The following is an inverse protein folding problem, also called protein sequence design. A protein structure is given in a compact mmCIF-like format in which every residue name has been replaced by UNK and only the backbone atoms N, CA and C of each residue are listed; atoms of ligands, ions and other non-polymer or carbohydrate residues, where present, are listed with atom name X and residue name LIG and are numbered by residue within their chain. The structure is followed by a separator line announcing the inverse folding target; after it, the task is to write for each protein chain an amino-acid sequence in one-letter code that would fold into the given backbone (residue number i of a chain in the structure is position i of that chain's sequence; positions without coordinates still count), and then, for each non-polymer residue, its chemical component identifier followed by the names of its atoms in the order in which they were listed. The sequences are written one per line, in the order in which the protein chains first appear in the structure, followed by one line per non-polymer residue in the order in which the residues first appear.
data_IF_178575771272
#
_entry.id   IF_178575771272
#
_cell.length_a   1.000
_cell.length_b   1.000
_cell.length_c   1.000
_cell.angle_alpha   90.00
_cell.angle_beta   90.00
_cell.angle_gamma   90.00
#
_symmetry.space_group_name_H-M   'P 1'
#
loop_
_entity.id
_entity.type
_entity.pdbx_description
1 polymer ?
#
# COMPACT_ATOMS: atom_id res chain seq x y z
N UNK A 1 42.18 -26.31 -33.74
CA UNK A 1 42.05 -24.71 -33.62
C UNK A 1 40.18 -23.94 -33.19
N UNK A 2 39.87 -24.76 -31.96
CA UNK A 2 39.94 -24.45 -30.89
C UNK A 2 39.35 -22.44 -30.91
N UNK A 3 38.85 -22.75 -30.20
CA UNK A 3 38.36 -22.26 -29.32
C UNK A 3 37.10 -22.42 -28.23
N UNK A 4 37.61 -23.01 -27.02
CA UNK A 4 36.46 -23.15 -25.86
C UNK A 4 36.24 -22.43 -25.07
N UNK A 5 35.14 -21.68 -25.37
CA UNK A 5 33.99 -20.53 -24.09
C UNK A 5 34.17 -21.02 -22.87
N UNK A 6 34.73 -20.71 -21.75
CA UNK A 6 35.38 -21.14 -20.71
C UNK A 6 33.99 -20.26 -19.32
N UNK A 7 33.47 -21.26 -18.71
CA UNK A 7 32.65 -20.70 -17.73
C UNK A 7 32.36 -20.41 -16.48
N UNK A 8 33.59 -19.82 -16.16
CA UNK A 8 33.91 -19.52 -15.19
C UNK A 8 33.83 -18.22 -14.45
N UNK A 9 32.89 -17.74 -13.58
CA UNK A 9 32.60 -16.20 -13.16
C UNK A 9 31.25 -16.35 -11.96
N UNK A 10 30.77 -17.40 -11.91
CA UNK A 10 29.05 -17.52 -10.92
C UNK A 10 29.86 -17.77 -9.64
N UNK A 11 31.21 -17.70 -9.07
CA UNK A 11 31.57 -18.34 -7.47
C UNK A 11 32.26 -17.36 -6.65
N UNK A 12 32.26 -15.83 -7.03
CA UNK A 12 33.45 -15.24 -6.32
C UNK A 12 32.50 -13.51 -5.52
N UNK A 13 31.25 -13.36 -6.22
CA UNK A 13 30.50 -12.14 -6.04
C UNK A 13 29.70 -12.32 -4.63
N UNK A 14 29.54 -13.33 -3.86
CA UNK A 14 28.64 -13.78 -2.89
C UNK A 14 29.77 -13.50 -1.60
N UNK A 15 31.04 -13.38 -1.88
CA UNK A 15 32.06 -13.30 -0.53
C UNK A 15 32.09 -12.20 0.25
N UNK A 16 31.97 -10.53 -0.59
CA UNK A 16 31.89 -9.43 -0.46
C UNK A 16 30.99 -8.62 0.18
N UNK A 17 29.52 -9.66 0.31
CA UNK A 17 28.88 -8.91 1.03
C UNK A 17 28.50 -8.42 2.21
N UNK A 18 29.48 -8.59 2.65
CA UNK A 18 29.49 -8.59 4.75
C UNK A 18 29.77 -7.23 4.99
N UNK A 19 29.50 -6.30 5.13
CA UNK A 19 29.55 -5.40 6.06
C UNK A 19 30.03 -3.56 6.15
N UNK A 20 30.72 -3.50 4.30
CA UNK A 20 30.73 -2.43 4.29
C UNK A 20 30.08 -1.16 3.42
N UNK A 21 29.22 -1.77 2.17
CA UNK A 21 28.32 -0.86 1.17
C UNK A 21 26.91 -1.13 1.34
N UNK A 22 26.95 -2.40 1.11
CA UNK A 22 25.03 -2.58 0.95
C UNK A 22 24.21 -2.30 1.99
N UNK A 23 25.19 -1.83 3.14
CA UNK A 23 23.98 -1.53 4.58
C UNK A 23 23.83 -0.18 3.95
N UNK A 24 24.61 0.97 3.28
CA UNK A 24 24.34 2.35 3.43
C UNK A 24 23.40 2.59 1.62
N UNK A 25 23.39 1.27 0.98
CA UNK A 25 22.68 1.18 -0.75
C UNK A 25 21.27 0.65 -0.06
N UNK A 26 21.14 0.01 0.89
CA UNK A 26 19.57 -0.68 1.36
C UNK A 26 19.27 0.37 2.10
N UNK A 27 19.80 1.12 2.80
CA UNK A 27 19.46 2.50 3.91
C UNK A 27 19.14 3.79 3.03
N UNK A 28 19.93 3.63 2.03
CA UNK A 28 19.32 4.90 1.05
C UNK A 28 17.72 4.04 0.21
N UNK A 29 17.44 3.27 -0.16
CA UNK A 29 16.62 2.49 -0.68
C UNK A 29 15.41 2.68 0.20
N UNK A 30 15.40 2.06 1.46
CA UNK A 30 14.95 2.12 2.48
C UNK A 30 14.31 3.57 3.09
N UNK A 31 15.07 4.33 2.75
CA UNK A 31 14.60 5.66 2.59
C UNK A 31 13.69 6.77 1.63
N UNK A 32 14.14 5.61 0.56
CA UNK A 32 13.67 6.59 -0.72
C UNK A 32 11.76 5.59 -0.62
N UNK A 33 11.98 4.89 0.09
CA UNK A 33 10.74 3.94 -0.01
C UNK A 33 10.02 3.90 0.99
N UNK A 34 10.42 4.60 2.55
CA UNK A 34 9.96 5.02 3.39
C UNK A 34 8.99 5.67 3.64
N UNK A 35 7.40 4.41 4.32
CA UNK A 35 5.73 5.09 4.31
C UNK A 35 6.10 6.60 4.36
N UNK A 36 5.78 7.40 3.46
CA UNK A 36 5.31 8.94 3.18
C UNK A 36 4.23 9.09 3.88
N UNK A 37 3.73 9.11 4.97
CA UNK A 37 2.85 9.23 5.43
C UNK A 37 2.19 10.84 5.06
N UNK A 38 1.09 10.33 4.56
CA UNK A 38 0.41 11.38 3.89
C UNK A 38 0.56 12.43 4.89
N UNK A 39 0.81 13.42 4.86
CA UNK A 39 0.93 14.82 6.02
C UNK A 39 -0.56 15.71 5.65
N UNK A 40 -1.76 15.55 5.91
CA UNK A 40 -3.06 15.93 5.94
C UNK A 40 -3.95 14.91 6.48
N UNK A 41 -4.89 15.52 6.34
CA UNK A 41 -6.61 14.74 6.31
C UNK A 41 -7.02 13.94 5.43
N UNK A 42 -7.46 12.72 5.39
CA UNK A 42 -7.55 11.74 4.13
C UNK A 42 -9.18 12.35 3.75
N UNK A 43 -9.27 12.74 2.43
CA UNK A 43 -10.90 13.23 2.35
C UNK A 43 -11.91 11.74 2.78
N UNK A 44 -13.29 12.21 2.84
CA UNK A 44 -14.15 11.45 2.93
C UNK A 44 -15.65 12.08 1.97
N UNK A 45 -16.14 11.25 1.40
CA UNK A 45 -17.53 11.41 0.92
C UNK A 45 -18.31 12.05 1.83
N UNK A 46 -19.31 13.43 1.62
CA UNK A 46 -20.02 14.23 2.04
C UNK A 46 -21.10 13.42 2.86
N UNK A 47 -21.84 12.90 2.80
CA UNK A 47 -22.60 11.73 3.32
C UNK A 47 -21.94 10.83 4.80
N UNK A 48 -20.85 10.56 5.08
CA UNK A 48 -19.96 10.00 5.79
C UNK A 48 -19.15 10.78 6.74
N UNK A 49 -19.17 12.12 6.35
CA UNK A 49 -18.39 12.73 7.20
C UNK A 49 -19.08 12.88 8.81
N UNK A 50 -20.38 12.85 9.00
CA UNK A 50 -20.83 13.09 10.28
C UNK A 50 -20.64 11.55 11.16
N UNK A 51 -20.00 10.93 10.68
CA UNK A 51 -19.89 9.77 11.09
C UNK A 51 -18.68 9.16 11.81
N UNK A 52 -17.93 9.86 11.08
CA UNK A 52 -15.99 9.90 11.95
C UNK A 52 -16.07 11.14 12.86
N UNK A 53 -15.28 11.27 13.99
CA UNK A 53 -14.95 12.19 14.57
C UNK A 53 -13.70 13.33 13.92
N UNK A 54 -14.41 14.80 13.58
CA UNK A 54 -13.43 15.66 13.08
C UNK A 54 -13.84 15.61 11.71
N UNK A 55 -14.97 15.05 11.09
CA UNK A 55 -15.31 14.89 10.35
C UNK A 55 -14.65 14.61 8.85
N UNK A 56 -13.38 14.00 9.25
CA UNK A 56 -12.34 13.42 7.80
C UNK A 56 -11.08 12.12 8.72
N UNK A 57 -10.44 11.70 7.54
CA UNK A 57 -9.67 10.33 8.19
C UNK A 57 -8.34 11.01 8.31
N UNK A 58 -8.09 10.59 9.77
CA UNK A 58 -6.17 11.14 9.85
C UNK A 58 -5.33 9.97 9.73
N UNK A 59 -4.50 10.03 8.98
CA UNK A 59 -3.07 9.35 8.42
C UNK A 59 -3.01 8.94 9.80
N UNK A 60 -2.56 7.30 9.66
CA UNK A 60 -2.21 6.26 10.66
C UNK A 60 -3.16 5.93 11.75
N UNK A 61 -4.53 6.63 11.28
CA UNK A 61 -5.87 5.94 12.47
C UNK A 61 -6.49 4.68 12.15
N UNK A 62 -7.08 4.27 12.80
CA UNK A 62 -7.54 2.93 12.45
C UNK A 62 -8.88 2.71 12.74
N UNK A 63 -10.09 2.35 11.76
CA UNK A 63 -11.31 2.63 11.81
C UNK A 63 -12.13 1.28 11.64
N UNK A 64 -12.95 0.62 12.66
CA UNK A 64 -13.52 -0.30 13.00
C UNK A 64 -14.90 -0.66 12.34
N UNK A 65 -15.63 -1.01 11.25
CA UNK A 65 -16.93 -0.81 10.61
C UNK A 65 -17.46 -2.18 10.94
N UNK A 66 -18.43 -1.88 11.64
CA UNK A 66 -19.79 -3.40 12.25
C UNK A 66 -20.94 -3.32 12.17
N UNK A 67 -21.53 -4.22 11.94
CA UNK A 67 -22.72 -4.64 11.83
C UNK A 67 -23.24 -5.82 10.64
N UNK A 68 -23.93 -5.77 10.51
CA UNK A 68 -24.76 -7.14 9.37
C UNK A 68 -25.05 -6.80 8.11
N UNK A 69 -25.82 -6.28 7.49
CA UNK A 69 -26.20 -5.50 6.59
C UNK A 69 -25.53 -4.46 6.04
N UNK A 70 -24.83 -4.00 4.90
CA UNK A 70 -24.23 -3.00 4.36
C UNK A 70 -22.49 -2.10 4.90
N UNK A 71 -22.35 -3.30 5.95
CA UNK A 71 -21.07 -2.94 6.62
C UNK A 71 -19.68 -3.06 5.29
N UNK A 72 -19.70 -3.62 4.53
CA UNK A 72 -18.76 -3.36 3.15
C UNK A 72 -18.85 -2.38 2.94
N UNK A 73 -20.04 -1.80 2.13
CA UNK A 73 -20.56 -0.96 1.44
C UNK A 73 -19.93 0.44 2.19
N UNK A 74 -20.62 0.23 3.52
CA UNK A 74 -19.83 1.12 4.36
C UNK A 74 -18.65 1.97 4.30
N UNK A 75 -17.89 0.38 4.73
CA UNK A 75 -16.24 0.66 4.45
C UNK A 75 -16.01 0.93 3.38
N UNK A 76 -15.98 0.69 2.38
CA UNK A 76 -15.95 0.95 0.55
C UNK A 76 -16.21 2.22 0.20
N UNK A 77 -17.11 2.56 0.65
CA UNK A 77 -17.30 4.45 0.77
C UNK A 77 -16.61 5.60 1.72
N UNK A 78 -15.93 4.82 3.03
CA UNK A 78 -15.11 5.68 3.77
C UNK A 78 -13.77 5.30 2.64
N UNK A 79 -12.93 4.54 2.31
CA UNK A 79 -11.74 4.22 1.57
C UNK A 79 -11.80 4.83 0.07
N UNK A 80 -13.19 5.22 -0.21
CA UNK A 80 -13.51 6.16 -1.52
C UNK A 80 -12.51 7.47 -1.88
N UNK A 81 -12.65 8.04 -1.08
CA UNK A 81 -12.19 9.46 -0.95
C UNK A 81 -11.08 9.22 -0.70
N UNK A 82 -9.87 8.69 0.12
CA UNK A 82 -8.47 8.26 -0.29
C UNK A 82 -8.02 8.06 -1.01
N UNK A 83 -9.01 7.14 -2.08
CA UNK A 83 -8.23 6.54 -3.37
C UNK A 83 -8.58 7.64 -4.48
N UNK A 84 -9.76 7.83 -3.93
CA UNK A 84 -9.67 9.03 -5.31
C UNK A 84 -8.80 10.30 -5.38
N UNK A 85 -8.29 10.62 -4.05
CA UNK A 85 -7.03 11.42 -4.18
C UNK A 85 -5.58 11.02 -4.28
N UNK A 86 -5.88 9.69 -5.06
CA UNK A 86 -4.50 9.29 -5.50
C UNK A 86 -3.89 8.02 -4.66
N UNK A 87 -4.39 7.49 -3.19
CA UNK A 87 -3.99 6.52 -2.23
C UNK A 87 -4.34 5.17 -3.51
N UNK A 88 -4.27 4.38 -2.18
CA UNK A 88 -4.15 2.59 -2.76
C UNK A 88 -4.65 2.49 -1.44
N UNK A 89 -5.54 1.25 -2.03
CA UNK A 89 -6.45 0.04 -0.83
C UNK A 89 -5.67 -1.14 -0.94
N UNK A 90 -5.40 -1.66 -0.09
CA UNK A 90 -5.27 -3.24 0.53
C UNK A 90 -6.19 -3.81 0.96
N UNK A 91 -7.07 -5.36 0.52
CA UNK A 91 -8.15 -5.83 0.51
C UNK A 91 -7.46 -7.05 0.73
N UNK A 92 -7.40 -7.51 2.40
CA UNK A 92 -7.26 -8.78 3.29
C UNK A 92 -8.37 -9.45 3.88
N UNK A 93 -8.43 -10.89 3.38
CA UNK A 93 -9.21 -11.80 4.01
C UNK A 93 -11.11 -11.43 3.48
N UNK A 94 -10.84 -10.87 2.13
CA UNK A 94 -11.97 -10.24 1.56
C UNK A 94 -12.58 -11.34 0.61
N UNK A 95 -12.99 -12.52 0.42
CA UNK A 95 -13.59 -13.47 -0.79
C UNK A 95 -14.23 -13.14 -1.27
N UNK A 96 -15.53 -12.56 -0.68
CA UNK A 96 -16.90 -12.21 -1.40
C UNK A 96 -17.05 -10.86 -1.61
N UNK A 97 -15.97 -9.95 -2.16
CA UNK A 97 -15.66 -8.38 -2.19
C UNK A 97 -15.68 -8.39 -3.46
N UNK A 98 -16.83 -8.27 -4.56
CA UNK A 98 -17.91 -8.15 -6.14
C UNK A 98 -16.34 -6.82 -5.86
N UNK A 99 -15.55 -7.05 -7.33
CA UNK A 99 -14.44 -5.89 -7.37
C UNK A 99 -15.01 -4.79 -8.56
N UNK A 100 -15.88 -5.45 -9.23
CA UNK A 100 -16.60 -4.72 -10.45
C UNK A 100 -17.30 -3.88 -9.42
N UNK A 101 -18.22 -4.05 -8.32
CA UNK A 101 -18.94 -2.69 -7.64
C UNK A 101 -18.05 -1.89 -6.62
N UNK A 102 -16.84 -2.42 -6.39
CA UNK A 102 -15.71 -1.86 -5.78
C UNK A 102 -15.12 -0.69 -6.78
N UNK A 103 -14.79 -0.89 -8.32
CA UNK A 103 -14.69 0.16 -8.79
C UNK A 103 -16.13 0.96 -9.18
N UNK A 104 -16.88 0.63 -9.52
CA UNK A 104 -18.49 1.63 -8.91
C UNK A 104 -18.37 2.29 -8.15
N UNK A 105 -18.13 2.39 -7.28
CA UNK A 105 -17.82 3.04 -5.71
C UNK A 105 -16.46 3.89 -6.28
N UNK A 106 -15.49 3.51 -6.81
CA UNK A 106 -14.05 4.45 -7.42
C UNK A 106 -13.16 3.99 -6.84
N UNK A 107 -13.20 2.73 -6.88
CA UNK A 107 -11.64 1.99 -6.25
C UNK A 107 -10.97 1.78 -7.44
N UNK A 108 -9.34 1.86 -7.26
CA UNK A 108 -8.59 1.20 -8.41
C UNK A 108 -8.54 0.27 -8.70
#
# INVERSE_FOLDING_TARGET
MTEAVSPAGAGQDTRNLRRGTGSAELEAIIGDTAPRGHQGFLPLVDALAPLVPGGALRPGSSLHVTGAAGATTVALGIVAGPCRAGGWLGCVGFPQLGWEAATELGLP
#
